data_IF_163618019216
#
_entry.id   IF_163618019216
#
_cell.length_a   1.000
_cell.length_b   1.000
_cell.length_c   1.000
_cell.angle_alpha   90.00
_cell.angle_beta   90.00
_cell.angle_gamma   90.00
#
_symmetry.space_group_name_H-M   'P 1'
#
loop_
_entity.id
_entity.type
_entity.pdbx_description
1 polymer ?
#
# COMPACT_ATOMS: atom_id res chain seq x y z
N UNK A 1 4.71 -9.39 -4.78
CA UNK A 1 3.69 -8.17 -4.25
C UNK A 1 3.85 -6.60 -3.91
N UNK A 2 3.46 -5.45 -4.77
CA UNK A 2 3.48 -4.30 -4.39
C UNK A 2 2.71 -3.61 -3.31
N UNK A 3 2.95 -2.74 -2.61
CA UNK A 3 1.53 -1.68 -2.38
C UNK A 3 1.12 -0.62 -3.42
N UNK A 4 -0.17 -1.21 -3.63
CA UNK A 4 -1.07 -0.61 -4.33
C UNK A 4 -1.42 0.76 -3.52
N UNK A 5 -2.32 1.81 -4.77
CA UNK A 5 -2.91 2.72 -3.74
C UNK A 5 -4.75 2.42 -3.22
N UNK A 6 -4.84 1.29 -3.51
CA UNK A 6 -6.27 0.23 -3.44
C UNK A 6 -5.93 -0.20 -1.52
N UNK A 7 -4.27 0.10 -1.66
CA UNK A 7 -3.79 -0.96 -0.09
C UNK A 7 -3.85 -0.17 0.68
N UNK A 8 -5.12 0.60 1.01
CA UNK A 8 -5.02 1.38 2.33
C UNK A 8 -6.03 1.38 2.94
N UNK A 9 -6.29 1.69 4.58
CA UNK A 9 -7.10 1.95 5.22
C UNK A 9 -8.80 2.46 4.49
N UNK A 10 -8.31 4.22 3.52
CA UNK A 10 -9.46 4.72 3.47
C UNK A 10 -10.42 4.24 2.60
N UNK A 11 -9.26 3.71 1.46
CA UNK A 11 -10.08 2.79 0.18
C UNK A 11 -10.76 1.40 0.49
N UNK A 12 -10.18 0.65 1.68
CA UNK A 12 -11.05 -0.60 1.67
C UNK A 12 -11.68 0.01 2.83
N UNK A 13 -12.19 1.00 3.30
CA UNK A 13 -13.29 1.31 3.71
C UNK A 13 -14.24 1.74 2.86
N UNK A 14 -14.15 2.86 1.58
CA UNK A 14 -14.77 2.97 1.22
C UNK A 14 -15.43 2.37 -0.24
N UNK A 15 -14.93 1.48 -0.41
CA UNK A 15 -14.97 0.64 -1.20
C UNK A 15 -15.88 -0.92 -1.00
N UNK A 16 -16.08 -0.91 0.70
CA UNK A 16 -16.78 -2.12 1.16
C UNK A 16 -16.12 -3.41 1.74
N UNK A 17 -14.94 -3.49 1.29
CA UNK A 17 -14.03 -4.45 1.53
C UNK A 17 -13.95 -4.56 3.46
N UNK A 18 -14.34 -3.54 3.86
CA UNK A 18 -14.79 -4.03 5.75
C UNK A 18 -15.49 -3.97 5.63
N UNK A 19 -17.07 -4.03 4.44
CA UNK A 19 -18.65 -4.90 4.94
C UNK A 19 -18.21 -6.62 4.37
N UNK A 20 -17.41 -6.85 3.19
CA UNK A 20 -16.94 -7.80 2.55
C UNK A 20 -15.96 -9.03 4.02
N UNK A 21 -15.44 -8.11 5.09
CA UNK A 21 -15.12 -9.20 5.76
C UNK A 21 -16.15 -9.41 7.00
N UNK A 22 -16.69 -8.23 7.09
CA UNK A 22 -18.01 -8.63 8.13
C UNK A 22 -18.97 -9.65 7.99
N UNK A 23 -19.19 -9.09 6.52
CA UNK A 23 -20.23 -10.38 5.87
C UNK A 23 -19.44 -11.86 5.76
N UNK A 24 -18.70 -12.02 5.60
CA UNK A 24 -18.02 -12.78 5.25
C UNK A 24 -17.87 -14.15 6.70
N UNK A 25 -16.91 -13.12 7.41
CA UNK A 25 -15.86 -13.83 8.43
C UNK A 25 -16.70 -13.37 9.82
N UNK A 26 -17.93 -12.45 10.01
CA UNK A 26 -18.82 -11.95 11.19
C UNK A 26 -17.31 -11.30 11.97
N UNK A 27 -16.45 -10.73 11.20
CA UNK A 27 -15.11 -9.94 12.36
C UNK A 27 -14.54 -9.05 11.43
N UNK A 28 -14.57 -8.08 12.34
CA UNK A 28 -13.26 -7.05 11.77
C UNK A 28 -12.20 -7.18 11.91
N UNK A 29 -12.07 -8.25 12.54
CA UNK A 29 -10.67 -8.17 13.07
C UNK A 29 -9.66 -9.35 11.34
N UNK A 30 -10.34 -9.71 10.31
CA UNK A 30 -9.40 -10.09 9.30
C UNK A 30 -9.07 -8.86 8.53
N UNK A 31 -10.36 -7.33 8.41
CA UNK A 31 -10.06 -6.61 7.86
C UNK A 31 -9.07 -5.52 8.44
N UNK A 32 -9.05 -5.47 9.80
CA UNK A 32 -7.69 -4.88 10.20
C UNK A 32 -6.72 -5.66 10.27
N UNK A 33 -6.57 -6.95 9.86
CA UNK A 33 -5.34 -7.66 9.41
C UNK A 33 -4.80 -6.95 8.63
N UNK A 34 -5.82 -7.27 7.51
CA UNK A 34 -5.11 -6.66 6.13
C UNK A 34 -4.82 -5.36 5.72
N UNK A 35 -5.78 -4.30 6.66
CA UNK A 35 -5.09 -2.76 6.59
C UNK A 35 -3.98 -2.63 7.12
N UNK A 36 -3.72 -3.54 8.18
CA UNK A 36 -2.05 -3.61 8.72
C UNK A 36 -1.10 -3.93 8.35
N UNK A 37 -1.37 -5.55 7.47
CA UNK A 37 -0.61 -6.01 6.22
C UNK A 37 -0.04 -5.10 4.94
N UNK A 38 -1.12 -4.19 4.63
CA UNK A 38 -0.98 -3.47 3.66
C UNK A 38 0.21 -2.43 3.57
N UNK A 39 0.48 -1.91 4.65
CA UNK A 39 1.84 -1.11 5.84
C UNK A 39 3.10 -1.42 5.33
N UNK A 40 3.38 -3.12 5.25
CA UNK A 40 4.49 -3.46 5.51
C UNK A 40 4.82 -4.09 3.72
N UNK A 41 3.77 -4.08 2.67
CA UNK A 41 3.64 -3.69 1.69
C UNK A 41 5.14 -3.03 0.71
N UNK A 42 6.11 -3.10 0.29
CA UNK A 42 7.34 -2.58 -0.37
C UNK A 42 6.97 -1.68 -1.47
N UNK A 43 7.43 -0.39 -1.23
CA UNK A 43 6.53 0.30 -2.72
C UNK A 43 7.11 0.33 -3.87
N UNK A 44 8.37 -0.26 -4.13
CA UNK A 44 8.75 -0.62 -5.27
C UNK A 44 9.96 -2.22 -5.26
N UNK A 45 10.23 -2.34 -6.47
CA UNK A 45 11.32 -3.02 -6.21
C UNK A 45 12.16 -3.36 -7.87
N UNK A 46 13.29 -3.81 -7.92
CA UNK A 46 13.90 -4.11 -9.19
C UNK A 46 14.00 -5.64 -9.52
N UNK A 47 13.76 -5.97 -10.93
CA UNK A 47 13.58 -6.96 -11.11
C UNK A 47 14.62 -7.31 -12.31
N UNK A 48 15.63 -8.51 -12.13
CA UNK A 48 16.89 -8.38 -13.27
C UNK A 48 17.95 -7.46 -12.97
N UNK A 49 18.06 -6.86 -12.04
CA UNK A 49 18.57 -5.27 -12.05
C UNK A 49 18.15 -4.56 -12.43
N UNK A 50 17.69 -4.44 -13.55
CA UNK A 50 17.47 -3.45 -14.83
C UNK A 50 16.05 -2.42 -14.71
N UNK A 51 15.07 -3.73 -14.00
CA UNK A 51 13.62 -3.24 -14.55
C UNK A 51 13.21 -2.92 -12.99
N UNK A 52 12.54 -1.48 -12.78
CA UNK A 52 12.16 -0.53 -11.58
C UNK A 52 10.76 -1.18 -11.93
N UNK A 53 9.93 -1.69 -10.64
CA UNK A 53 8.62 -1.86 -10.57
C UNK A 53 7.95 -0.53 -9.19
N UNK A 54 6.74 0.02 -9.77
CA UNK A 54 5.94 0.81 -9.09
C UNK A 54 4.64 0.47 -9.15
N UNK A 55 3.71 0.32 -8.62
CA UNK A 55 2.19 0.26 -8.83
C UNK A 55 1.64 1.57 -9.67
N UNK A 56 2.48 2.83 -8.86
CA UNK A 56 1.77 3.97 -9.56
C UNK A 56 2.57 4.71 -10.43
N UNK A 57 3.53 5.20 -10.56
CA UNK A 57 4.51 6.06 -11.44
C UNK A 57 5.78 7.40 -10.25
N UNK A 58 6.21 7.81 -11.07
CA UNK A 58 7.13 8.87 -10.47
C UNK A 58 6.31 9.76 -9.79
N UNK A 59 6.96 10.18 -8.74
CA UNK A 59 6.90 11.22 -7.83
C UNK A 59 7.77 12.57 -8.48
N UNK A 60 7.61 13.92 -8.30
CA UNK A 60 8.29 15.01 -9.06
C UNK A 60 9.70 14.92 -7.58
N UNK A 61 9.17 14.68 -6.41
CA UNK A 61 9.78 14.81 -5.27
C UNK A 61 11.05 14.35 -4.94
N UNK A 62 10.60 12.52 -5.32
CA UNK A 62 11.48 11.50 -5.35
C UNK A 62 12.43 11.39 -7.02
N UNK A 63 14.04 11.46 -7.03
CA UNK A 63 14.86 11.32 -8.38
C UNK A 63 15.30 10.59 -8.37
N UNK A 64 15.41 9.59 -6.86
CA UNK A 64 16.46 8.75 -6.89
C UNK A 64 15.62 7.14 -6.65
N UNK A 65 16.30 6.38 -6.74
CA UNK A 65 15.65 5.06 -5.77
C UNK A 65 15.94 5.09 -4.19
N UNK A 66 17.10 5.65 -3.99
CA UNK A 66 17.51 5.81 -2.33
C UNK A 66 16.00 6.70 -1.95
N UNK A 67 16.00 8.05 -1.97
CA UNK A 67 14.88 8.82 -2.19
C UNK A 67 13.48 8.15 -1.77
N UNK A 68 12.98 7.12 -2.24
CA UNK A 68 11.98 6.00 -1.99
C UNK A 68 12.52 5.18 -0.61
N UNK A 69 13.37 4.66 -0.52
CA UNK A 69 13.95 4.17 0.37
C UNK A 69 13.74 4.45 1.71
N UNK A 70 14.42 6.04 1.89
CA UNK A 70 13.73 7.16 2.93
C UNK A 70 12.25 7.06 3.79
N UNK A 71 11.45 7.12 2.76
CA UNK A 71 9.92 7.08 2.73
C UNK A 71 9.83 6.07 4.17
N UNK A 72 9.39 6.68 5.02
CA UNK A 72 8.51 5.94 6.62
C UNK A 72 7.35 5.42 5.73
N UNK A 73 7.35 4.01 5.30
CA UNK A 73 6.31 3.37 4.54
C UNK A 73 5.47 2.63 5.21
N UNK A 74 5.50 2.33 6.40
CA UNK A 74 5.09 1.60 7.78
C UNK A 74 3.99 2.43 8.14
N UNK A 75 2.65 2.99 7.90
CA UNK A 75 2.36 3.56 8.34
C UNK A 75 0.83 4.12 7.15
N UNK A 76 -0.62 4.72 7.01
CA UNK A 76 -1.52 4.94 6.07
C UNK A 76 -0.70 5.35 5.46
N UNK A 77 -0.88 5.35 3.99
CA UNK A 77 -0.81 6.72 2.52
C UNK A 77 -1.16 7.64 2.79
N UNK A 78 -0.55 8.73 3.09
CA UNK A 78 -1.16 9.95 3.18
C UNK A 78 -1.86 10.61 2.07
N UNK A 79 -2.59 11.29 2.43
CA UNK A 79 -3.65 11.65 1.08
C UNK A 79 -2.81 12.64 -0.02
N UNK A 80 -1.99 13.87 0.36
CA UNK A 80 -1.23 13.65 -0.75
C UNK A 80 0.49 13.75 -0.88
N UNK A 81 1.31 13.54 -1.72
CA UNK A 81 2.55 13.26 -2.12
C UNK A 81 3.22 13.69 -3.59
#
# INVERSE_FOLDING_TARGET
>A
MLRGHFDSLAFCEVRGFYDECMRKYGSSLVFKAFTELFTYLPLWATVDGDIHCLHGGLSPEISTLDGINQVNRFQETPLEG
#
